data_IF_002738133109
#
_entry.id   IF_002738133109
#
_cell.length_a   1.000
_cell.length_b   1.000
_cell.length_c   1.000
_cell.angle_alpha   90.00
_cell.angle_beta   90.00
_cell.angle_gamma   90.00
#
_symmetry.space_group_name_H-M   'P 1'
#
loop_
_entity.id
_entity.type
_entity.pdbx_description
1 polymer ?
#
# COMPACT_ATOMS: atom_id res chain seq x y z
N UNK A 1 -22.30 -16.05 -13.86
CA UNK A 1 -21.04 -15.63 -12.71
C UNK A 1 -21.38 -14.42 -11.75
N UNK A 2 -21.20 -14.45 -10.49
CA UNK A 2 -21.13 -13.42 -9.91
C UNK A 2 -20.07 -12.75 -10.07
N UNK A 3 -20.48 -11.15 -10.38
CA UNK A 3 -18.86 -10.60 -9.94
C UNK A 3 -18.33 -10.57 -8.95
N UNK A 4 -17.23 -10.33 -9.01
CA UNK A 4 -16.35 -10.69 -8.09
C UNK A 4 -16.24 -8.76 -7.04
N UNK A 5 -16.30 -9.34 -5.13
CA UNK A 5 -16.72 -8.03 -4.82
C UNK A 5 -15.24 -8.09 -4.00
N UNK A 6 -14.34 -7.18 -4.11
CA UNK A 6 -13.51 -6.80 -3.57
C UNK A 6 -13.66 -5.64 -1.83
N UNK A 7 -12.83 -6.36 -1.16
CA UNK A 7 -12.88 -4.69 -0.52
C UNK A 7 -11.33 -4.52 0.02
N UNK A 8 -11.36 -3.05 0.16
CA UNK A 8 -10.31 -1.95 -0.01
C UNK A 8 -10.07 -1.55 1.90
N UNK A 9 -9.64 -2.11 2.79
CA UNK A 9 -9.24 -1.09 3.88
C UNK A 9 -8.09 -0.40 3.60
N UNK A 10 -8.01 1.30 3.83
CA UNK A 10 -7.24 2.04 3.84
C UNK A 10 -6.91 2.43 4.95
N UNK A 11 -5.60 3.37 5.27
CA UNK A 11 -5.16 4.22 6.43
C UNK A 11 -5.58 5.14 6.47
N UNK A 12 -6.07 6.19 5.46
CA UNK A 12 -6.26 7.35 5.45
C UNK A 12 -7.56 7.35 4.66
N UNK A 13 -8.29 8.65 4.93
CA UNK A 13 -9.63 9.23 4.27
C UNK A 13 -9.74 9.62 3.17
N UNK A 14 -8.18 10.34 2.82
CA UNK A 14 -8.47 10.96 1.40
C UNK A 14 -7.30 10.94 0.55
N UNK A 15 -6.09 10.91 0.79
CA UNK A 15 -5.21 10.66 0.08
C UNK A 15 -5.06 8.92 -0.56
N UNK A 16 -4.98 7.96 0.42
CA UNK A 16 -5.03 6.45 0.08
C UNK A 16 -6.41 6.42 -0.55
N UNK A 17 -7.89 6.86 -0.23
CA UNK A 17 -9.02 6.66 -1.23
C UNK A 17 -8.53 7.17 -2.48
N UNK A 18 -8.40 8.61 -2.53
CA UNK A 18 -7.77 8.90 -3.83
C UNK A 18 -7.23 7.89 -4.87
N UNK A 19 -6.06 7.62 -4.15
CA UNK A 19 -5.34 6.84 -5.17
C UNK A 19 -5.92 5.11 -5.86
N UNK A 20 -6.34 4.77 -5.05
CA UNK A 20 -7.22 3.73 -5.34
C UNK A 20 -8.46 3.47 -6.17
N UNK A 21 -9.13 4.82 -5.28
CA UNK A 21 -10.36 4.88 -6.37
C UNK A 21 -9.68 5.42 -8.05
N UNK A 22 -8.31 5.63 -8.08
CA UNK A 22 -8.17 6.38 -9.35
C UNK A 22 -7.27 5.09 -10.30
N UNK A 23 -6.85 4.46 -9.47
CA UNK A 23 -6.48 3.15 -9.76
C UNK A 23 -7.49 2.02 -10.43
N UNK A 24 -7.96 2.18 -10.11
CA UNK A 24 -9.72 1.23 -10.04
C UNK A 24 -10.51 2.06 -11.61
N UNK A 25 -10.39 3.03 -11.61
CA UNK A 25 -11.18 3.82 -12.62
C UNK A 25 -10.12 4.16 -13.54
N UNK A 26 -9.01 3.72 -13.71
CA UNK A 26 -8.08 3.71 -14.85
C UNK A 26 -7.96 2.43 -15.50
N UNK A 27 -8.18 1.46 -14.75
CA UNK A 27 -8.01 0.05 -15.38
C UNK A 27 -9.45 -0.68 -15.33
N UNK A 28 -10.32 0.07 -14.99
CA UNK A 28 -11.78 0.15 -15.76
C UNK A 28 -11.97 -1.75 -15.17
N UNK A 29 -12.05 -1.96 -13.61
CA UNK A 29 -11.70 -3.60 -13.43
C UNK A 29 -13.55 -3.74 -12.93
N UNK A 30 -13.63 -5.29 -14.11
CA UNK A 30 -14.85 -5.42 -13.95
C UNK A 30 -15.65 -6.26 -12.38
N UNK A 31 -14.94 -5.41 -11.40
CA UNK A 31 -15.32 -5.53 -10.20
C UNK A 31 -16.39 -4.62 -9.58
N UNK A 32 -16.59 -5.43 -8.36
CA UNK A 32 -17.20 -4.70 -7.56
C UNK A 32 -16.33 -4.03 -5.99
N UNK A 33 -16.32 -2.83 -5.92
CA UNK A 33 -15.78 -2.66 -4.67
C UNK A 33 -16.42 -1.99 -3.36
N UNK A 34 -15.72 -1.79 -2.11
CA UNK A 34 -15.99 -1.40 -1.56
C UNK A 34 -14.82 -0.54 -1.19
N UNK A 35 -14.29 0.73 -0.56
CA UNK A 35 -12.82 1.37 0.33
C UNK A 35 -13.29 2.48 1.38
N UNK A 36 -12.89 1.15 2.50
CA UNK A 36 -13.17 1.79 4.02
C UNK A 36 -11.93 1.96 4.29
N UNK A 37 -11.86 3.65 4.91
CA UNK A 37 -10.76 4.41 5.68
C UNK A 37 -10.51 3.72 7.27
N UNK A 38 -9.61 3.04 7.72
CA UNK A 38 -9.46 2.57 9.22
C UNK A 38 -9.09 3.66 10.03
N UNK A 39 -8.65 4.94 9.44
CA UNK A 39 -8.52 6.17 10.53
C UNK A 39 -7.63 6.47 11.60
N UNK A 40 -6.48 5.26 11.00
CA UNK A 40 -5.83 4.89 11.94
C UNK A 40 -4.33 4.39 11.53
N UNK A 41 -2.97 4.44 11.98
CA UNK A 41 -1.84 3.60 11.61
C UNK A 41 -1.96 1.68 11.62
N UNK A 42 -0.85 1.49 11.29
CA UNK A 42 -0.67 -0.16 11.07
C UNK A 42 -0.41 -0.36 12.86
N UNK A 43 0.02 0.36 12.96
CA UNK A 43 0.78 -0.07 14.63
C UNK A 43 -0.89 -0.73 15.81
N UNK A 44 -1.74 0.43 14.98
CA UNK A 44 -3.03 0.68 15.79
C UNK A 44 -3.97 -0.39 15.45
N UNK A 45 -3.63 -1.22 14.03
CA UNK A 45 -4.18 -2.76 13.54
C UNK A 45 -3.39 -3.81 14.22
N UNK A 46 -2.26 -3.53 14.54
CA UNK A 46 -1.38 -4.78 15.16
C UNK A 46 -1.90 -4.83 16.55
N UNK A 47 -2.36 -3.63 17.31
CA UNK A 47 -2.44 -3.63 18.52
C UNK A 47 -4.21 -4.60 18.82
N UNK A 48 -5.29 -4.36 17.71
CA UNK A 48 -5.99 -4.59 17.51
C UNK A 48 -6.40 -5.84 17.40
N UNK A 49 -5.52 -6.63 17.01
CA UNK A 49 -4.85 -7.93 16.16
C UNK A 49 -4.22 -9.01 17.61
N UNK A 50 -3.82 -8.25 17.84
CA UNK A 50 -2.30 -9.20 18.18
C UNK A 50 -2.30 -8.73 19.68
N UNK A 51 -2.56 -7.52 20.07
CA UNK A 51 -2.47 -7.34 21.81
C UNK A 51 -4.23 -7.40 22.02
N UNK A 52 -4.56 -7.60 21.96
CA UNK A 52 -6.35 -7.99 22.27
C UNK A 52 -6.42 -9.01 23.01
N UNK A 53 -5.73 -10.26 23.27
CA UNK A 53 -5.89 -10.89 24.07
C UNK A 53 -6.54 -12.47 23.56
N UNK A 54 -7.43 -12.64 22.50
CA UNK A 54 -7.72 -12.98 21.48
C UNK A 54 -6.49 -13.57 20.92
N UNK A 55 -6.71 -14.85 20.17
CA UNK A 55 -6.24 -15.90 19.39
C UNK A 55 -6.45 -14.90 18.17
N UNK A 56 -5.16 -14.27 17.37
CA UNK A 56 -5.39 -13.69 15.82
C UNK A 56 -6.43 -14.47 15.03
N UNK A 57 -5.98 -15.69 14.67
CA UNK A 57 -6.52 -16.71 13.78
C UNK A 57 -8.09 -16.89 13.90
N UNK A 58 -8.40 -16.48 14.66
CA UNK A 58 -9.88 -16.68 15.65
C UNK A 58 -10.48 -15.35 14.97
N UNK A 59 -9.78 -14.29 15.18
CA UNK A 59 -10.90 -13.02 14.51
C UNK A 59 -11.07 -12.55 13.53
N UNK A 60 -12.66 -11.99 13.47
CA UNK A 60 -13.18 -11.32 12.29
C UNK A 60 -12.69 -10.11 11.63
N UNK A 61 -12.09 -10.00 10.97
CA UNK A 61 -11.42 -8.76 10.47
C UNK A 61 -12.98 -7.83 9.52
N UNK A 62 -13.96 -8.25 9.82
CA UNK A 62 -15.08 -7.45 9.07
C UNK A 62 -16.23 -6.92 10.49
N UNK A 63 -16.09 -8.17 11.20
CA UNK A 63 -16.53 -8.06 12.96
C UNK A 63 -15.68 -6.71 13.20
N UNK A 64 -14.28 -6.84 13.79
CA UNK A 64 -13.60 -5.84 14.04
C UNK A 64 -13.83 -4.20 13.67
N UNK A 65 -13.69 -4.53 12.02
CA UNK A 65 -14.29 -3.14 11.58
C UNK A 65 -15.61 -2.56 12.35
N UNK A 66 -16.33 -3.57 11.90
CA UNK A 66 -17.90 -3.10 12.37
C UNK A 66 -18.11 -2.26 13.95
N UNK A 67 -17.11 -3.01 14.78
CA UNK A 67 -17.12 -2.52 16.28
C UNK A 67 -16.67 -1.30 16.35
N UNK A 68 -15.56 -0.94 15.31
CA UNK A 68 -15.07 0.41 15.49
C UNK A 68 -15.59 1.66 14.48
N UNK A 69 -16.33 1.04 13.19
CA UNK A 69 -17.11 1.69 12.69
C UNK A 69 -18.03 2.71 13.01
N UNK A 70 -18.67 3.87 13.47
CA UNK A 70 -19.61 4.43 13.75
C UNK A 70 -20.40 4.94 12.83
N UNK A 71 -19.83 5.31 11.82
CA UNK A 71 -21.19 5.41 10.32
C UNK A 71 -22.30 4.64 10.31
N UNK A 72 -22.97 4.82 10.60
CA UNK A 72 -24.59 3.76 10.39
C UNK A 72 -24.43 2.99 8.89
N UNK A 73 -24.02 4.20 7.62
CA UNK A 73 -24.22 4.59 6.36
C UNK A 73 -23.12 2.94 6.07
N UNK A 74 -22.54 2.90 6.76
CA UNK A 74 -21.36 1.61 6.28
C UNK A 74 -21.81 0.36 6.95
N UNK A 75 -22.81 0.54 7.24
CA UNK A 75 -23.41 -1.42 8.43
C UNK A 75 -23.50 -2.41 7.33
N UNK A 76 -23.84 -2.27 6.16
CA UNK A 76 -24.05 -3.06 5.25
C UNK A 76 -22.94 -3.79 4.51
N UNK A 77 -21.91 -3.10 4.81
CA UNK A 77 -20.66 -3.36 4.14
C UNK A 77 -20.19 -4.25 4.85
N UNK A 78 -19.99 -4.29 6.32
CA UNK A 78 -19.70 -5.68 7.36
C UNK A 78 -20.49 -6.60 7.14
N UNK A 79 -21.54 -6.72 6.40
CA UNK A 79 -22.44 -7.79 6.66
C UNK A 79 -22.40 -8.37 5.03
N UNK A 80 -21.43 -8.16 3.88
CA UNK A 80 -21.25 -8.55 2.90
C UNK A 80 -20.30 -9.17 2.76
N UNK A 81 -20.43 -10.26 1.80
CA UNK A 81 -18.98 -11.02 1.48
C UNK A 81 -18.17 -10.34 0.48
N UNK A 82 -16.86 -10.60 0.75
CA UNK A 82 -16.06 -9.94 -0.04
C UNK A 82 -15.30 -11.20 -0.78
N UNK A 83 -14.89 -11.35 -2.47
CA UNK A 83 -13.97 -12.60 -2.72
C UNK A 83 -12.29 -12.18 -2.12
N UNK A 84 -11.92 -11.22 -2.11
CA UNK A 84 -10.55 -10.70 -1.72
C UNK A 84 -10.77 -9.59 -0.84
N UNK A 85 -10.09 -9.52 0.27
CA UNK A 85 -9.68 -8.00 1.34
C UNK A 85 -8.30 -7.84 1.07
N UNK A 86 -7.82 -6.43 0.91
CA UNK A 86 -6.63 -5.73 0.80
C UNK A 86 -6.59 -4.52 1.82
N UNK A 87 -5.14 -4.97 2.31
CA UNK A 87 -4.97 -3.98 3.20
C UNK A 87 -4.13 -2.60 2.42
N UNK A 88 -4.02 -1.69 2.67
CA UNK A 88 -3.09 -0.42 1.78
C UNK A 88 -2.88 0.58 3.21
N UNK A 89 -1.44 0.13 3.38
CA UNK A 89 -0.86 1.30 4.93
C UNK A 89 0.38 1.55 4.61
N UNK A 90 0.70 2.73 5.53
CA UNK A 90 2.02 3.09 5.32
C UNK A 90 2.79 2.93 6.39
N UNK A 91 4.33 2.43 6.33
CA UNK A 91 5.34 1.84 7.14
C UNK A 91 5.62 3.12 8.06
N UNK A 92 5.44 4.02 7.96
CA UNK A 92 5.76 5.19 9.12
C UNK A 92 6.49 4.78 10.57
N UNK A 93 8.13 4.46 9.46
CA UNK A 93 9.18 4.17 10.48
C UNK A 93 9.67 5.37 11.51
N UNK A 94 8.97 6.36 12.05
CA UNK A 94 9.18 7.26 12.69
C UNK A 94 8.43 7.28 13.78
N UNK A 95 7.12 6.54 13.83
CA UNK A 95 5.98 6.66 15.13
C UNK A 95 6.58 5.36 15.79
N UNK A 96 6.02 5.80 16.97
CA UNK A 96 6.97 5.48 18.31
C UNK A 96 6.23 4.12 18.50
N UNK A 97 5.13 3.36 17.76
CA UNK A 97 4.53 1.99 17.80
C UNK A 97 5.87 0.81 16.94
N UNK A 98 6.53 1.78 16.27
CA UNK A 98 7.16 1.08 15.28
C UNK A 98 8.35 0.14 15.99
N UNK A 99 8.43 -0.85 15.05
CA UNK A 99 9.33 -2.32 15.71
C UNK A 99 8.94 -3.85 14.31
N UNK A 100 10.46 -3.81 14.03
CA UNK A 100 10.32 -4.57 12.37
C UNK A 100 10.00 -6.15 12.85
N UNK A 101 9.50 -6.31 14.41
CA UNK A 101 8.97 -7.75 14.77
C UNK A 101 7.35 -7.55 14.02
N UNK A 102 6.79 -6.44 14.51
CA UNK A 102 5.48 -6.25 14.65
C UNK A 102 4.97 -6.18 13.27
N UNK A 103 5.94 -5.54 12.09
CA UNK A 103 5.55 -5.57 10.99
C UNK A 103 5.63 -6.62 10.40
N UNK A 104 7.12 -7.17 10.40
CA UNK A 104 6.77 -8.70 10.02
C UNK A 104 6.10 -9.56 10.73
N UNK A 105 5.38 -9.82 11.19
CA UNK A 105 4.25 -10.17 11.98
C UNK A 105 2.89 -9.87 11.25
N UNK A 106 2.83 -8.71 10.84
CA UNK A 106 1.81 -8.02 9.98
C UNK A 106 1.46 -8.58 8.79
N UNK A 107 2.96 -8.40 8.25
CA UNK A 107 3.00 -9.12 6.61
C UNK A 107 2.82 -10.71 6.85
N UNK A 108 3.48 -11.49 7.84
CA UNK A 108 3.38 -12.67 7.44
C UNK A 108 1.57 -13.19 7.39
N UNK A 109 0.99 -12.52 8.83
CA UNK A 109 -0.64 -12.57 8.94
C UNK A 109 -0.89 -12.35 7.49
N UNK A 110 -1.53 -11.20 6.98
CA UNK A 110 -2.18 -10.81 5.99
C UNK A 110 -1.32 -11.15 4.67
N UNK A 111 -1.24 -12.46 4.30
CA UNK A 111 -0.32 -12.40 3.12
C UNK A 111 -1.16 -13.02 2.67
N UNK A 112 -2.04 -13.72 2.22
CA UNK A 112 -3.80 -14.01 1.28
C UNK A 112 -4.83 -13.03 1.17
N UNK A 113 -5.30 -12.82 0.16
CA UNK A 113 -6.60 -11.79 -0.21
C UNK A 113 -8.03 -12.38 -0.01
N UNK A 114 -7.70 -13.47 0.01
CA UNK A 114 -8.76 -14.41 0.01
C UNK A 114 -9.75 -15.19 1.64
N UNK A 115 -8.20 -14.57 2.31
CA UNK A 115 -8.62 -14.93 3.72
C UNK A 115 -9.17 -14.08 4.60
N UNK A 116 -7.61 -13.61 5.30
CA UNK A 116 -7.39 -12.48 6.33
C UNK A 116 -7.11 -11.31 5.65
N UNK A 117 -6.69 -10.84 4.11
CA UNK A 117 -6.70 -10.20 3.34
C UNK A 117 -5.13 -9.84 2.96
N UNK A 118 -4.70 -9.36 2.21
CA UNK A 118 -3.02 -8.62 1.61
C UNK A 118 -2.93 -7.73 2.28
N UNK A 119 -1.99 -7.45 3.02
CA UNK A 119 -1.22 -6.36 3.08
C UNK A 119 -0.17 -5.31 1.86
N UNK A 120 -0.53 -4.28 1.50
CA UNK A 120 0.27 -3.48 0.98
C UNK A 120 0.96 -2.53 1.62
N UNK A 121 1.97 -2.16 1.66
CA UNK A 121 2.85 -1.60 2.59
C UNK A 121 3.50 -0.60 1.87
N UNK A 122 3.24 0.58 2.00
CA UNK A 122 3.90 1.68 1.42
C UNK A 122 4.86 2.58 2.12
N UNK A 123 6.02 2.83 1.33
CA UNK A 123 7.17 2.94 1.78
C UNK A 123 7.80 4.71 1.21
N UNK A 124 7.82 5.80 2.40
CA UNK A 124 7.06 5.56 3.90
C UNK A 124 5.72 5.74 3.78
N UNK A 125 5.15 6.17 3.22
CA UNK A 125 3.35 6.11 2.55
C UNK A 125 3.03 6.29 0.90
N UNK A 126 1.76 6.66 1.19
CA UNK A 126 1.06 6.13 -0.04
C UNK A 126 1.25 7.58 -1.21
N UNK A 127 1.56 8.78 -0.37
CA UNK A 127 2.54 9.82 -1.91
C UNK A 127 3.65 9.32 -2.41
N UNK A 128 4.41 8.00 -2.18
CA UNK A 128 5.29 7.12 -2.62
C UNK A 128 4.77 7.29 -4.49
N UNK A 129 3.99 7.22 -4.67
CA UNK A 129 2.90 6.91 -5.59
C UNK A 129 2.98 8.12 -6.73
N UNK A 130 3.29 9.17 -6.24
CA UNK A 130 3.12 10.53 -7.33
C UNK A 130 4.79 11.08 -7.17
N UNK A 131 5.97 10.33 -6.41
CA UNK A 131 6.75 10.78 -5.84
C UNK A 131 7.76 11.17 -6.91
N UNK A 132 7.71 11.10 -8.35
CA UNK A 132 8.71 10.90 -9.14
C UNK A 132 9.06 12.55 -10.10
N UNK A 133 9.77 12.52 -10.50
CA UNK A 133 10.30 13.98 -10.83
C UNK A 133 10.39 14.02 -12.77
N UNK A 134 10.11 13.04 -12.94
CA UNK A 134 9.55 13.18 -14.54
C UNK A 134 9.01 11.60 -14.61
N UNK A 135 8.22 11.49 -16.13
CA UNK A 135 7.59 10.56 -16.34
C UNK A 135 7.79 10.19 -17.53
N UNK A 136 8.47 8.55 -17.57
CA UNK A 136 9.50 8.17 -16.44
C UNK A 136 10.34 9.01 -15.81
N UNK A 137 10.89 8.93 -14.46
CA UNK A 137 11.99 9.00 -13.40
C UNK A 137 13.03 8.10 -13.63
N UNK A 138 14.15 8.64 -14.23
CA UNK A 138 15.22 8.04 -14.96
C UNK A 138 16.07 7.75 -13.39
N UNK A 139 16.05 8.78 -12.26
CA UNK A 139 16.27 8.08 -10.96
C UNK A 139 15.60 7.63 -9.67
N UNK A 140 14.69 7.32 -10.31
CA UNK A 140 13.39 6.66 -9.00
C UNK A 140 14.16 5.47 -8.16
N UNK A 141 14.80 4.64 -8.98
CA UNK A 141 15.84 3.88 -7.61
C UNK A 141 16.46 4.42 -7.11
N UNK A 142 16.98 5.56 -7.32
CA UNK A 142 17.95 6.47 -6.35
C UNK A 142 17.04 7.45 -5.36
N UNK A 143 15.76 6.95 -5.20
CA UNK A 143 14.90 8.17 -4.63
C UNK A 143 14.84 7.18 -3.05
N UNK A 144 14.84 7.95 -1.89
CA UNK A 144 15.28 7.92 -0.15
C UNK A 144 14.22 8.94 0.14
N UNK A 145 14.00 8.64 1.14
CA UNK A 145 13.47 9.70 2.36
C UNK A 145 14.48 9.29 3.37
N UNK A 146 14.71 10.05 4.64
CA UNK A 146 16.04 10.21 5.30
C UNK A 146 15.05 10.27 6.80
N UNK A 147 15.45 9.38 7.54
CA UNK A 147 14.76 9.25 9.31
C UNK A 147 14.08 10.17 9.46
N UNK A 148 15.22 11.49 9.33
CA UNK A 148 15.40 12.51 9.84
C UNK A 148 14.29 13.69 9.16
N UNK A 149 13.96 13.37 8.12
CA UNK A 149 12.70 13.97 7.11
C UNK A 149 11.76 13.62 7.22
N UNK A 150 11.48 12.04 7.81
CA UNK A 150 10.34 11.66 8.53
C UNK A 150 10.01 12.07 9.77
N UNK A 151 10.80 11.85 10.75
CA UNK A 151 10.69 12.79 12.23
C UNK A 151 10.40 14.64 12.06
N UNK A 152 10.75 14.75 11.11
CA UNK A 152 10.18 16.18 11.38
C UNK A 152 9.00 16.78 10.45
N UNK A 153 8.77 15.69 9.50
CA UNK A 153 7.15 15.46 8.99
C UNK A 153 7.49 16.40 7.20
N UNK A 154 8.92 16.62 7.18
CA UNK A 154 9.47 17.30 6.21
C UNK A 154 9.14 16.08 4.68
N UNK A 155 8.88 14.87 4.77
CA UNK A 155 8.96 14.27 3.12
C UNK A 155 8.04 14.65 2.49
N UNK A 156 6.75 14.89 3.05
CA UNK A 156 5.57 15.07 2.19
C UNK A 156 5.36 16.58 1.53
N UNK A 157 5.92 17.13 2.20
CA UNK A 157 6.33 18.95 1.46
C UNK A 157 7.37 18.67 0.84
N UNK A 158 8.36 17.85 0.94
CA UNK A 158 9.38 17.75 -0.49
C UNK A 158 8.51 16.83 -1.72
N UNK A 159 8.02 15.64 -1.28
CA UNK A 159 7.43 15.38 -2.74
C UNK A 159 6.66 16.14 -3.10
N UNK A 160 5.48 16.81 -2.68
CA UNK A 160 5.42 18.26 -3.27
C UNK A 160 5.71 18.87 -4.20
N UNK A 161 7.07 19.49 -3.37
CA UNK A 161 7.30 20.34 -4.25
C UNK A 161 8.23 19.71 -5.26
N UNK A 162 8.97 18.53 -5.48
CA UNK A 162 9.71 17.67 -6.46
C UNK A 162 8.95 16.99 -7.49
N UNK A 163 7.87 16.42 -7.39
CA UNK A 163 6.54 15.65 -8.19
C UNK A 163 6.73 16.42 -9.43
N UNK A 164 6.68 15.56 -10.16
CA UNK A 164 6.41 15.88 -11.78
C UNK A 164 5.16 16.62 -12.38
N UNK A 165 4.20 16.26 -11.69
CA UNK A 165 2.56 16.73 -11.83
C UNK A 165 2.30 17.45 -10.51
N UNK A 166 2.20 18.95 -10.17
CA UNK A 166 1.63 19.47 -9.21
C UNK A 166 0.05 18.93 -8.90
N UNK A 167 -0.35 18.59 -10.40
CA UNK A 167 -1.78 17.85 -9.84
C UNK A 167 -1.54 15.96 -10.19
N UNK A 168 -2.07 15.78 -9.05
CA UNK A 168 -1.52 14.13 -8.81
C UNK A 168 -2.46 13.36 -10.00
N UNK A 169 -3.60 13.97 -10.51
CA UNK A 169 -4.25 13.29 -11.33
C UNK A 169 -3.99 12.90 -12.58
N UNK A 170 -2.12 14.20 -13.02
CA UNK A 170 -1.74 14.18 -14.10
C UNK A 170 -0.55 12.34 -14.26
N UNK A 171 -0.12 12.09 -13.20
CA UNK A 171 0.52 11.01 -13.26
C UNK A 171 -0.14 9.86 -13.33
N UNK A 172 -1.42 10.10 -13.08
CA UNK A 172 -2.61 9.03 -13.31
C UNK A 172 -3.83 9.14 -14.46
N UNK A 173 -3.75 9.92 -15.26
CA UNK A 173 -4.65 10.74 -16.03
C UNK A 173 -5.35 9.20 -16.82
N UNK A 174 -4.46 8.69 -17.32
CA UNK A 174 -4.72 7.72 -17.89
C UNK A 174 -4.40 6.11 -17.66
N UNK A 175 -3.92 5.24 -18.22
CA UNK A 175 -3.60 3.76 -18.12
C UNK A 175 -2.22 3.24 -18.86
N UNK A 176 -1.83 4.01 -19.95
CA UNK A 176 -0.46 4.45 -20.32
C UNK A 176 0.59 5.40 -18.68
N UNK A 177 -0.20 6.04 -18.39
CA UNK A 177 0.47 6.82 -17.39
C UNK A 177 1.12 6.04 -16.06
N UNK A 178 -0.18 5.38 -15.85
CA UNK A 178 -0.26 4.56 -14.23
C UNK A 178 0.58 3.75 -14.96
N UNK A 179 0.19 2.92 -15.70
CA UNK A 179 1.33 1.60 -16.47
C UNK A 179 3.15 2.08 -15.88
N UNK A 180 3.14 3.13 -16.53
CA UNK A 180 4.71 3.67 -16.25
C UNK A 180 5.29 3.83 -14.88
N UNK A 181 4.14 4.37 -14.21
CA UNK A 181 4.59 4.08 -12.42
C UNK A 181 4.70 3.29 -12.10
N UNK A 182 3.71 2.47 -12.32
CA UNK A 182 3.64 1.24 -11.95
C UNK A 182 4.72 0.27 -12.17
N UNK A 183 5.47 0.40 -13.28
CA UNK A 183 6.53 -0.45 -14.01
C UNK A 183 8.10 0.23 -13.11
N UNK A 184 7.84 1.23 -12.73
CA UNK A 184 8.89 2.26 -12.30
C UNK A 184 8.98 1.53 -10.46
N UNK A 185 7.60 1.35 -10.03
CA UNK A 185 7.52 0.37 -8.75
C UNK A 185 7.86 -1.02 -8.92
N UNK A 186 7.95 -1.71 -9.69
CA UNK A 186 7.91 -2.90 -9.83
C UNK A 186 9.62 -3.20 -10.13
N UNK A 187 10.39 -2.18 -10.77
CA UNK A 187 11.58 -1.92 -11.35
C UNK A 187 12.15 -1.92 -9.74
N UNK A 188 11.44 -0.94 -9.07
CA UNK A 188 12.84 -0.75 -8.05
C UNK A 188 12.36 -2.03 -7.47
N UNK A 189 10.99 -2.57 -6.73
CA UNK A 189 11.00 -3.64 -6.03
C UNK A 189 12.01 -5.03 -5.61
N UNK A 190 12.16 -5.33 -7.32
CA UNK A 190 12.81 -5.99 -7.85
C UNK A 190 14.53 -5.66 -7.73
N UNK A 191 15.25 -4.04 -7.79
CA UNK A 191 16.51 -4.08 -8.00
C UNK A 191 16.67 -3.83 -5.89
N UNK A 192 15.74 -3.53 -5.33
CA UNK A 192 15.71 -3.52 -3.42
C UNK A 192 15.98 -5.20 -3.21
N UNK A 193 15.18 -6.01 -3.69
CA UNK A 193 15.15 -7.23 -3.39
C UNK A 193 16.09 -8.48 -3.88
N UNK A 194 17.02 -7.85 -4.74
CA UNK A 194 17.94 -8.77 -5.88
C UNK A 194 19.15 -9.24 -4.67
N UNK A 195 19.37 -8.88 -3.73
CA UNK A 195 20.18 -9.57 -2.80
C UNK A 195 19.53 -10.48 -1.88
N UNK A 196 18.39 -10.81 -1.97
CA UNK A 196 17.62 -11.14 -1.04
C UNK A 196 17.05 -12.92 -1.95
N UNK A 197 17.63 -12.87 -3.12
CA UNK A 197 17.47 -13.83 -4.17
C UNK A 197 16.00 -14.00 -4.50
N UNK A 198 15.19 -12.79 -4.41
CA UNK A 198 13.67 -12.77 -4.34
C UNK A 198 13.53 -12.13 -6.50
N UNK A 199 12.40 -12.96 -7.21
CA UNK A 199 12.72 -13.13 -8.61
C UNK A 199 11.10 -12.27 -8.72
N UNK A 200 10.71 -11.73 -7.45
CA UNK A 200 8.77 -11.85 -7.46
C UNK A 200 9.11 -10.14 -6.99
N UNK A 201 8.86 -9.18 -7.92
CA UNK A 201 8.39 -7.77 -7.34
C UNK A 201 7.00 -7.89 -6.34
N UNK A 202 6.48 -8.46 -6.14
CA UNK A 202 5.25 -8.90 -5.45
C UNK A 202 5.29 -9.22 -3.82
N UNK A 203 6.40 -9.59 -3.90
CA UNK A 203 6.69 -10.38 -1.95
C UNK A 203 7.10 -9.40 -0.90
N UNK A 204 5.78 -9.12 -0.37
CA UNK A 204 5.64 -8.20 0.49
C UNK A 204 7.14 -8.10 1.50
N UNK A 205 7.27 -9.70 2.07
CA UNK A 205 8.07 -9.80 3.39
C UNK A 205 9.51 -9.63 2.55
N UNK A 206 10.02 -9.65 1.05
CA UNK A 206 11.16 -9.57 0.71
C UNK A 206 11.39 -7.91 1.02
N UNK A 207 10.92 -7.15 0.17
CA UNK A 207 10.62 -5.99 0.16
C UNK A 207 10.65 -4.94 1.53
N UNK A 208 9.74 -5.61 2.71
CA UNK A 208 9.73 -5.25 3.48
C UNK A 208 11.12 -6.15 4.68
N UNK A 209 12.16 -6.47 4.09
CA UNK A 209 13.77 -7.08 5.23
C UNK A 209 14.55 -5.77 4.42
N UNK A 210 14.21 -5.76 2.94
CA UNK A 210 15.39 -4.51 2.08
C UNK A 210 14.93 -3.20 2.44
N UNK A 211 13.87 -2.68 2.77
CA UNK A 211 13.19 -1.53 3.48
C UNK A 211 14.02 -1.78 4.84
N UNK A 212 14.55 -2.54 5.62
CA UNK A 212 14.44 -2.78 7.65
C UNK A 212 15.75 -2.69 7.37
N UNK A 213 16.65 -3.06 6.35
CA UNK A 213 17.95 -3.08 6.39
C UNK A 213 18.54 -2.11 6.03
N UNK A 214 17.54 -0.92 4.96
CA UNK A 214 18.06 0.26 4.78
C UNK A 214 17.69 1.48 5.58
N UNK A 215 16.90 1.06 6.68
CA UNK A 215 17.03 1.60 7.86
C UNK A 215 17.54 2.32 8.51
N UNK A 216 18.04 0.29 9.14
CA UNK A 216 19.00 -0.10 9.73
C UNK A 216 20.36 0.72 9.49
N UNK A 217 20.95 0.56 8.51
CA UNK A 217 22.55 0.36 7.76
C UNK A 217 22.45 2.45 7.61
N UNK A 218 22.07 2.66 7.00
CA UNK A 218 21.80 4.09 6.11
C UNK A 218 20.87 5.35 6.69
N UNK A 219 19.80 4.70 7.71
CA UNK A 219 18.90 5.75 8.29
C UNK A 219 17.91 6.55 7.27
N UNK A 220 17.73 5.41 6.09
CA UNK A 220 17.07 6.27 4.95
C UNK A 220 15.93 4.90 4.56
N UNK A 221 14.90 5.43 3.98
CA UNK A 221 13.60 4.43 3.55
C UNK A 221 13.62 4.72 1.54
N UNK A 222 13.97 3.59 1.37
CA UNK A 222 13.47 3.78 0.10
C UNK A 222 12.25 4.29 -0.51
N UNK A 223 11.70 4.85 -1.72
CA UNK A 223 10.31 5.45 -1.77
C UNK A 223 10.19 4.53 -2.77
N UNK A 224 8.85 3.70 -2.31
CA UNK A 224 8.15 2.70 -3.14
C UNK A 224 6.93 2.75 -2.90
N UNK A 225 5.81 2.98 -4.01
CA UNK A 225 4.57 2.62 -3.39
C UNK A 225 4.20 0.96 -4.28
N UNK A 226 3.80 -0.11 -2.80
CA UNK A 226 3.83 -0.89 -3.02
C UNK A 226 1.86 -1.12 -3.41
N UNK A 227 1.06 -0.42 -3.34
CA UNK A 227 -0.36 -0.61 -3.31
C UNK A 227 -0.80 -0.50 -4.77
N UNK A 228 0.29 -0.16 -5.42
CA UNK A 228 -0.22 -0.10 -7.17
C UNK A 228 -0.18 -1.36 -7.50
N UNK A 229 0.66 -2.60 -6.47
CA UNK A 229 0.59 -4.03 -7.32
C UNK A 229 -0.61 -4.31 -7.74
N UNK A 230 -1.32 -4.34 -6.59
CA UNK A 230 -2.55 -4.58 -6.77
C UNK A 230 -3.06 -5.07 -7.87
N UNK A 231 -2.88 -3.73 -8.87
CA UNK A 231 -3.10 -4.15 -10.65
C UNK A 231 -2.59 -5.12 -11.34
N UNK A 232 -1.40 -5.15 -11.37
CA UNK A 232 -0.44 -6.53 -12.08
C UNK A 232 -1.32 -7.93 -11.14
N UNK A 233 -1.29 -7.86 -9.77
CA UNK A 233 -1.12 -9.03 -9.29
C UNK A 233 -2.86 -10.00 -9.90
N UNK A 234 -3.75 -8.25 -9.89
CA UNK A 234 -5.40 -8.73 -9.68
C UNK A 234 -4.92 -9.27 -11.45
N UNK A 235 -4.55 -8.78 -12.61
CA UNK A 235 -4.86 -9.05 -14.22
C UNK A 235 -3.46 -8.47 -14.17
N UNK A 236 -2.30 -9.25 -14.75
CA UNK A 236 -0.67 -8.63 -15.32
C UNK A 236 -0.80 -8.24 -16.86
N UNK A 237 -1.65 -8.84 -17.75
CA UNK A 237 -2.20 -8.23 -18.70
C UNK A 237 -2.45 -6.57 -19.03
N UNK A 238 -2.88 -5.62 -17.77
CA UNK A 238 -3.14 -4.64 -17.23
C UNK A 238 -2.37 -3.94 -18.06
N UNK A 239 -1.06 -4.14 -17.57
CA UNK A 239 0.16 -3.17 -17.16
C UNK A 239 1.06 -3.70 -19.11
N UNK A 240 0.71 -4.76 -19.23
CA UNK A 240 1.28 -5.19 -20.65
C UNK A 240 1.20 -4.51 -21.85
N UNK A 241 -0.19 -3.88 -21.97
CA UNK A 241 -0.81 -3.42 -23.08
C UNK A 241 -0.28 -1.97 -23.30
N UNK A 242 0.07 -1.77 -24.53
CA UNK A 242 -0.06 0.15 -25.03
C UNK A 242 -1.02 0.44 -25.18
N UNK A 243 -2.29 -0.02 -25.07
CA UNK A 243 -3.30 0.93 -25.72
C UNK A 243 -4.05 1.64 -24.53
#
# INVERSE_FOLDING_TARGET
MSKRKILLLVEGEKADIAVMCRLLTVYNLNIDYEIIPYCTNIYRLYKDFFDSGDDPENLDLLLLLKSRDKNPDHAYIFDEHYSDIYLVFDLDPQDTGFSPDKIRKMIDFFHESSDMGKLYLNYPMVESFYHLKSLPDANYDERFASMDELRRKAYKQREQNEKYAKNYQLCASNRKTCNIVIHQNIEKALYLTHSLNNNSPFNQSAILESELNWIASESKVPVLCTCCFFIPEYQPALIESDD
#
